data_IF_266241931684
#
_entry.id   IF_266241931684
#
_cell.length_a   1.000
_cell.length_b   1.000
_cell.length_c   1.000
_cell.angle_alpha   90.00
_cell.angle_beta   90.00
_cell.angle_gamma   90.00
#
_symmetry.space_group_name_H-M   'P 1'
#
loop_
_entity.id
_entity.type
_entity.pdbx_description
1 polymer ?
#
# COMPACT_ATOMS: atom_id res chain seq x y z
N UNK A 1 -10.83 12.09 20.42
CA UNK A 1 -9.51 12.24 20.20
C UNK A 1 -8.95 13.90 19.57
N UNK A 2 -8.35 14.70 20.64
CA UNK A 2 -8.14 16.14 20.38
C UNK A 2 -6.80 16.17 19.13
N UNK A 3 -7.67 16.72 18.42
CA UNK A 3 -7.22 17.29 17.09
C UNK A 3 -5.86 18.48 17.35
N UNK A 4 -4.57 18.04 17.05
CA UNK A 4 -3.06 19.12 17.48
C UNK A 4 -2.57 19.93 16.25
N UNK A 5 -2.79 21.19 16.68
CA UNK A 5 -2.40 22.11 15.55
C UNK A 5 -0.73 21.82 15.15
N UNK A 6 0.03 21.02 15.78
CA UNK A 6 1.53 20.68 15.82
C UNK A 6 1.64 19.67 14.64
N UNK A 7 0.93 18.85 14.26
CA UNK A 7 0.40 17.68 13.30
C UNK A 7 -0.06 17.55 11.62
N UNK A 8 0.22 19.21 11.30
CA UNK A 8 -0.19 19.48 10.01
C UNK A 8 -1.71 20.17 10.12
N UNK A 9 -2.09 20.19 8.52
CA UNK A 9 -3.12 21.18 8.44
C UNK A 9 -4.60 19.87 9.40
N UNK A 10 -5.14 21.06 9.41
CA UNK A 10 -6.74 20.26 10.72
C UNK A 10 -7.12 19.50 9.49
N UNK A 11 -7.79 19.84 8.52
CA UNK A 11 -8.66 19.06 7.27
C UNK A 11 -7.74 17.87 7.35
N UNK A 12 -7.05 17.40 7.41
CA UNK A 12 -6.03 16.50 6.85
C UNK A 12 -6.30 15.28 7.83
N UNK A 13 -6.01 15.72 9.24
CA UNK A 13 -6.23 14.98 10.63
C UNK A 13 -7.72 14.42 10.60
N UNK A 14 -8.52 15.31 10.45
CA UNK A 14 -10.13 15.40 10.21
C UNK A 14 -10.66 13.60 9.20
N UNK A 15 -9.69 14.44 8.32
CA UNK A 15 -9.77 13.00 7.03
C UNK A 15 -9.38 11.63 7.30
N UNK A 16 -7.84 11.47 7.94
CA UNK A 16 -7.48 10.46 8.58
C UNK A 16 -8.86 9.61 9.83
N UNK A 17 -8.62 10.22 10.44
CA UNK A 17 -10.13 10.40 11.75
C UNK A 17 -10.94 9.33 11.08
N UNK A 18 -11.48 9.90 10.16
CA UNK A 18 -12.44 9.65 9.35
C UNK A 18 -12.42 8.23 8.51
N UNK A 19 -11.62 8.37 7.77
CA UNK A 19 -10.72 7.14 6.56
C UNK A 19 -10.79 6.02 7.86
N UNK A 20 -10.35 6.05 9.00
CA UNK A 20 -10.34 4.77 9.75
C UNK A 20 -11.60 4.26 10.03
N UNK A 21 -12.25 5.50 10.79
CA UNK A 21 -13.80 5.29 11.22
C UNK A 21 -14.28 4.28 9.72
N UNK A 22 -14.62 5.01 8.74
CA UNK A 22 -14.81 3.68 7.33
C UNK A 22 -14.37 2.29 7.15
N UNK A 23 -12.65 2.49 7.38
CA UNK A 23 -12.21 1.27 7.64
C UNK A 23 -12.65 0.31 8.41
N UNK A 24 -12.50 0.65 9.64
CA UNK A 24 -13.02 0.15 10.80
C UNK A 24 -14.78 -0.46 11.25
N UNK A 25 -15.87 -0.15 9.95
CA UNK A 25 -16.49 0.09 9.80
C UNK A 25 -17.86 0.83 10.89
N UNK A 26 -17.12 1.67 11.38
CA UNK A 26 -17.87 2.46 12.59
C UNK A 26 -18.99 3.27 11.35
N UNK A 27 -18.58 3.21 10.04
CA UNK A 27 -19.75 4.29 9.10
C UNK A 27 -19.40 2.73 7.54
N UNK A 28 -20.71 1.98 7.80
CA UNK A 28 -20.72 1.00 6.99
C UNK A 28 -20.71 0.90 5.31
N UNK A 29 -20.49 0.63 4.73
CA UNK A 29 -20.48 0.67 2.99
C UNK A 29 -21.87 0.73 2.74
N UNK A 30 -22.31 1.73 2.06
CA UNK A 30 -23.89 2.44 1.62
C UNK A 30 -24.67 3.07 2.82
N UNK A 31 -23.52 3.47 4.23
CA UNK A 31 -24.30 4.09 4.83
C UNK A 31 -24.15 5.48 4.62
N UNK A 32 -25.43 6.44 4.82
CA UNK A 32 -24.94 7.92 5.20
C UNK A 32 -24.03 8.28 5.96
N UNK A 33 -22.81 8.91 5.54
CA UNK A 33 -21.45 9.19 6.75
C UNK A 33 -22.91 10.47 7.37
N UNK A 34 -21.95 11.29 8.46
CA UNK A 34 -22.45 12.23 9.60
C UNK A 34 -22.83 13.62 8.55
N UNK A 35 -23.40 14.30 9.29
CA UNK A 35 -23.71 15.58 8.05
C UNK A 35 -22.44 16.48 8.66
N UNK A 36 -22.40 17.21 7.92
CA UNK A 36 -20.63 18.63 8.05
C UNK A 36 -21.11 19.21 9.33
N UNK A 37 -22.22 19.30 9.76
CA UNK A 37 -22.28 19.96 10.85
C UNK A 37 -22.35 19.18 12.00
N UNK A 38 -22.45 17.94 12.12
CA UNK A 38 -22.51 16.97 13.18
C UNK A 38 -20.98 16.87 13.29
N UNK A 39 -20.14 17.02 12.19
CA UNK A 39 -18.77 16.51 12.22
C UNK A 39 -17.66 18.01 12.49
N UNK A 40 -18.58 19.31 12.58
CA UNK A 40 -17.96 20.28 12.73
C UNK A 40 -18.03 20.63 14.36
N UNK A 41 -19.16 20.22 14.83
CA UNK A 41 -19.17 19.92 16.74
C UNK A 41 -18.09 19.00 17.08
N UNK A 42 -18.22 17.66 16.19
CA UNK A 42 -17.44 16.94 16.97
C UNK A 42 -16.47 17.56 16.97
N UNK A 43 -15.62 17.42 15.87
CA UNK A 43 -13.94 17.57 15.66
C UNK A 43 -13.67 19.31 16.74
N UNK A 44 -14.56 19.93 16.98
CA UNK A 44 -14.61 21.26 16.97
C UNK A 44 -13.34 21.75 15.80
N UNK A 45 -13.54 22.27 14.79
CA UNK A 45 -13.14 23.03 13.58
C UNK A 45 -14.14 23.64 12.75
N UNK A 46 -13.88 24.47 11.90
CA UNK A 46 -14.75 25.46 11.15
C UNK A 46 -15.56 24.46 10.01
N UNK A 47 -16.60 24.60 9.43
CA UNK A 47 -17.22 23.62 8.37
C UNK A 47 -16.50 23.71 6.97
N UNK A 48 -15.38 24.65 6.79
CA UNK A 48 -14.86 24.74 5.76
C UNK A 48 -13.51 23.35 5.74
N UNK A 49 -13.33 23.19 7.05
CA UNK A 49 -12.26 22.08 7.78
C UNK A 49 -12.90 20.72 7.36
N UNK A 50 -13.87 20.33 7.76
CA UNK A 50 -14.50 19.50 7.48
C UNK A 50 -14.91 19.44 6.11
N UNK A 51 -15.76 19.91 5.25
CA UNK A 51 -16.14 20.28 4.31
C UNK A 51 -14.74 19.50 2.92
N UNK A 52 -13.45 20.25 3.70
CA UNK A 52 -12.24 20.07 2.39
C UNK A 52 -11.77 18.38 2.89
N UNK A 53 -12.03 18.02 3.89
CA UNK A 53 -11.66 16.60 4.30
C UNK A 53 -12.81 15.84 3.94
N UNK A 54 -14.08 16.11 3.27
CA UNK A 54 -14.54 15.11 2.96
C UNK A 54 -14.50 15.37 1.69
N UNK A 55 -14.12 16.25 0.81
CA UNK A 55 -13.67 16.91 -0.65
C UNK A 55 -12.89 15.70 -0.86
N UNK A 56 -11.51 15.53 -0.12
CA UNK A 56 -10.63 14.73 -0.31
C UNK A 56 -10.63 13.00 0.18
N UNK A 57 -12.03 12.31 0.74
CA UNK A 57 -12.21 11.69 0.99
C UNK A 57 -12.94 11.11 -0.01
N UNK A 58 -13.43 11.88 -0.66
CA UNK A 58 -14.33 11.65 -2.05
C UNK A 58 -13.63 11.65 -3.16
N UNK A 59 -12.43 12.29 -3.13
CA UNK A 59 -11.70 12.59 -4.10
C UNK A 59 -10.48 10.69 -4.24
N UNK A 60 -10.22 10.24 -3.26
CA UNK A 60 -9.71 8.80 -2.32
C UNK A 60 -10.75 8.11 -2.52
N UNK A 61 -12.19 8.36 -3.07
CA UNK A 61 -13.49 7.60 -3.34
C UNK A 61 -14.08 6.58 -2.41
N UNK A 62 -13.58 7.20 -1.14
CA UNK A 62 -14.07 6.75 -0.15
C UNK A 62 -15.55 6.79 0.44
N UNK A 63 -15.83 8.34 -0.02
CA UNK A 63 -17.50 8.25 -0.13
C UNK A 63 -17.58 9.62 -1.22
N UNK A 64 -18.99 9.13 -2.14
CA UNK A 64 -19.74 9.99 -2.69
C UNK A 64 -20.87 11.18 -2.38
N UNK A 65 -20.47 12.23 -2.63
CA UNK A 65 -21.51 13.33 -2.58
C UNK A 65 -22.57 13.38 -3.60
N UNK A 66 -23.61 13.45 -2.60
CA UNK A 66 -25.33 13.51 -3.51
C UNK A 66 -26.32 14.35 -2.94
N UNK A 67 -26.52 15.68 -4.12
CA UNK A 67 -27.27 16.49 -4.09
C UNK A 67 -28.98 16.08 -3.40
N UNK A 68 -28.90 16.59 -2.21
CA UNK A 68 -29.89 15.94 -1.68
C UNK A 68 -29.97 15.15 -0.77
N UNK A 69 -29.03 13.69 -0.77
CA UNK A 69 -29.38 12.98 -0.45
C UNK A 69 -28.48 12.94 1.44
N UNK A 70 -27.49 13.22 0.86
CA UNK A 70 -25.76 13.17 1.70
C UNK A 70 -24.60 12.91 1.16
N UNK A 71 -23.89 12.27 2.24
CA UNK A 71 -23.02 11.83 1.34
C UNK A 71 -22.81 10.11 1.67
N UNK A 72 -22.70 9.29 0.68
CA UNK A 72 -22.48 7.68 1.51
C UNK A 72 -21.37 7.37 1.00
N UNK A 73 -21.11 6.42 2.00
CA UNK A 73 -20.01 5.92 1.80
C UNK A 73 -20.15 4.83 0.96
N UNK A 74 -18.79 4.40 0.00
CA UNK A 74 -18.99 4.20 -1.44
C UNK A 74 -18.28 2.95 -1.06
N UNK A 75 -16.78 2.78 0.18
CA UNK A 75 -16.28 1.72 -0.14
C UNK A 75 -14.95 2.04 1.47
N UNK A 76 -15.07 0.79 2.45
CA UNK A 76 -14.72 0.35 3.40
C UNK A 76 -12.92 0.16 3.11
N UNK A 77 -12.63 0.38 1.98
CA UNK A 77 -11.93 0.36 1.70
C UNK A 77 -10.36 -0.85 2.34
N UNK A 78 -11.15 -1.57 2.98
CA UNK A 78 -9.94 -2.88 3.75
C UNK A 78 -9.74 -3.50 2.49
N UNK A 79 -9.94 -3.71 1.39
CA UNK A 79 -9.30 -3.74 -0.30
C UNK A 79 -8.29 -3.11 -0.55
N UNK A 80 -8.17 -2.09 0.32
CA UNK A 80 -7.06 -0.59 -0.12
C UNK A 80 -6.27 -1.01 1.38
N UNK A 81 -6.54 -1.65 2.45
CA UNK A 81 -5.23 -1.97 3.39
C UNK A 81 -4.21 -3.05 2.73
N UNK A 82 -4.96 -4.12 1.99
CA UNK A 82 -3.74 -5.05 1.03
C UNK A 82 -3.38 -3.85 0.12
N UNK A 83 -4.12 -3.25 -0.67
CA UNK A 83 -2.90 -2.24 -1.80
C UNK A 83 -3.20 -0.82 -0.98
N UNK A 84 -2.96 0.52 0.10
CA UNK A 84 -2.62 0.92 0.08
C UNK A 84 -1.40 1.37 1.09
N UNK A 85 -0.63 0.22 0.83
CA UNK A 85 0.95 0.24 1.25
C UNK A 85 0.75 -0.29 3.02
N UNK A 86 -0.43 -0.80 3.48
CA UNK A 86 -0.48 -1.41 4.44
C UNK A 86 0.23 -2.90 4.20
N UNK A 87 1.46 -3.36 3.91
CA UNK A 87 2.04 -4.62 3.73
C UNK A 87 0.72 -6.08 4.06
N UNK A 88 1.14 -6.93 3.03
CA UNK A 88 0.57 -7.94 3.82
C UNK A 88 1.14 -8.61 5.15
N UNK A 89 2.61 -8.01 5.49
CA UNK A 89 2.93 -8.34 6.64
C UNK A 89 2.28 -7.10 7.85
N UNK A 90 1.50 -6.88 7.90
CA UNK A 90 0.96 -6.15 8.92
C UNK A 90 -0.89 -7.00 8.82
N UNK A 91 -1.04 -7.46 7.86
CA UNK A 91 -2.41 -8.50 8.18
C UNK A 91 -1.84 -9.61 9.29
N UNK A 92 -0.55 -10.49 8.72
CA UNK A 92 -0.13 -11.49 8.79
C UNK A 92 0.17 -10.69 10.83
N UNK A 93 0.86 -9.73 10.91
CA UNK A 93 1.09 -9.30 12.20
C UNK A 93 0.16 -9.19 13.03
N UNK A 94 -1.48 -9.07 12.70
CA UNK A 94 -2.81 -8.70 13.15
C UNK A 94 -3.04 -10.23 13.65
N UNK A 95 -2.78 -11.47 12.49
CA UNK A 95 -2.95 -12.63 13.22
C UNK A 95 -1.99 -13.32 14.22
N UNK A 96 -1.01 -12.53 14.69
CA UNK A 96 -0.26 -12.90 15.56
C UNK A 96 0.83 -13.35 15.33
N UNK A 97 1.28 -13.23 14.06
CA UNK A 97 2.54 -13.58 13.30
C UNK A 97 3.47 -12.88 12.91
N UNK A 98 4.55 -13.46 13.49
CA UNK A 98 5.57 -12.53 13.52
C UNK A 98 6.46 -12.19 12.16
N UNK A 99 6.92 -11.38 11.66
CA UNK A 99 7.59 -10.71 10.40
C UNK A 99 9.01 -10.36 10.14
N UNK A 100 9.47 -10.72 9.80
CA UNK A 100 10.98 -10.35 9.64
C UNK A 100 11.33 -10.03 8.07
N UNK A 101 11.69 -9.08 7.82
CA UNK A 101 12.85 -8.85 6.55
C UNK A 101 14.04 -9.15 6.59
N UNK A 102 14.34 -8.80 5.20
CA UNK A 102 16.27 -8.66 4.80
C UNK A 102 16.06 -8.76 3.23
N UNK A 103 17.11 -7.68 3.36
CA UNK A 103 17.12 -7.16 2.14
C UNK A 103 18.71 -7.71 1.75
N UNK A 104 18.08 -9.08 0.29
CA UNK A 104 19.27 -10.09 -0.34
C UNK A 104 19.95 -8.93 -1.15
N UNK A 105 19.93 -7.56 -2.08
CA UNK A 105 20.64 -6.63 -2.64
C UNK A 105 20.26 -5.80 -3.09
N UNK A 106 20.74 -4.91 -3.46
CA UNK A 106 20.41 -3.77 -4.27
C UNK A 106 21.50 -3.25 -5.03
N UNK A 107 20.69 -3.25 -6.13
CA UNK A 107 21.40 -3.11 -7.84
C UNK A 107 20.87 -2.31 -8.69
N UNK A 108 22.13 -0.80 -9.43
CA UNK A 108 21.01 -0.30 -10.32
C UNK A 108 21.60 -0.83 -11.68
N UNK A 109 20.22 -0.91 -12.83
CA UNK A 109 20.40 -2.02 -13.98
C UNK A 109 19.54 -1.50 -14.57
N UNK A 110 19.29 -1.86 -16.10
CA UNK A 110 18.67 -2.02 -17.23
C UNK A 110 17.52 -2.27 -16.79
N UNK A 111 16.27 -1.29 -17.33
CA UNK A 111 14.58 -1.88 -17.05
C UNK A 111 14.67 -3.29 -17.46
N UNK A 112 13.90 -4.30 -16.65
CA UNK A 112 13.96 -5.77 -17.24
C UNK A 112 12.69 -5.26 -18.86
N UNK A 113 12.50 -6.28 -19.50
CA UNK A 113 11.57 -6.65 -20.95
C UNK A 113 10.55 -5.59 -20.43
N UNK A 114 8.99 -6.09 -19.37
CA UNK A 114 8.50 -5.78 -19.01
C UNK A 114 7.95 -4.22 -18.80
N UNK A 115 9.62 -3.66 -18.80
CA UNK A 115 9.71 -2.22 -18.40
C UNK A 115 10.81 -1.52 -19.50
N UNK A 116 10.78 -1.64 -20.47
CA UNK A 116 11.53 -1.33 -21.59
C UNK A 116 10.91 -0.04 -22.38
N UNK A 117 9.85 0.75 -21.85
CA UNK A 117 9.23 1.83 -21.83
C UNK A 117 9.74 3.11 -21.13
N UNK A 118 10.19 2.35 -19.52
CA UNK A 118 10.90 3.77 -18.53
C UNK A 118 12.01 3.82 -19.78
N UNK A 119 12.44 4.99 -19.36
CA UNK A 119 13.67 5.72 -19.79
C UNK A 119 14.75 5.95 -18.39
N UNK A 120 15.94 5.30 -18.81
CA UNK A 120 16.96 5.48 -17.88
C UNK A 120 17.02 4.08 -17.08
N UNK A 121 17.77 4.22 -16.56
CA UNK A 121 17.83 3.25 -15.15
C UNK A 121 17.30 2.87 -14.30
N UNK A 122 17.00 1.56 -13.70
CA UNK A 122 16.26 1.44 -12.31
C UNK A 122 17.01 1.03 -11.15
N UNK A 123 16.61 1.26 -10.34
CA UNK A 123 16.75 0.56 -8.74
C UNK A 123 16.20 -0.70 -8.74
N UNK A 124 17.01 -1.65 -8.33
CA UNK A 124 16.72 -3.35 -8.58
C UNK A 124 16.66 -3.58 -7.17
N UNK A 125 15.67 -3.74 -6.04
CA UNK A 125 15.86 -4.17 -4.83
C UNK A 125 14.94 -5.65 -4.73
N UNK A 126 15.48 -6.45 -4.31
CA UNK A 126 15.63 -7.77 -3.45
C UNK A 126 15.03 -7.92 -2.14
N UNK A 127 14.62 -8.46 -1.76
CA UNK A 127 14.34 -8.69 0.09
C UNK A 127 13.82 -9.69 -0.07
N UNK A 128 13.90 -10.72 1.32
CA UNK A 128 13.01 -11.76 1.84
C UNK A 128 12.40 -11.15 2.70
N UNK A 129 11.54 -12.02 2.95
CA UNK A 129 10.33 -11.77 3.78
C UNK A 129 10.20 -13.21 4.81
N UNK A 130 10.24 -13.42 5.94
CA UNK A 130 10.25 -14.44 6.75
C UNK A 130 8.87 -14.22 7.75
N UNK A 131 8.61 -15.69 7.79
CA UNK A 131 7.56 -15.64 8.31
C UNK A 131 7.90 -16.86 9.63
N UNK A 132 7.54 -16.45 11.19
CA UNK A 132 7.88 -16.83 12.19
C UNK A 132 9.41 -17.69 11.97
N UNK A 133 10.15 -16.86 11.69
CA UNK A 133 11.90 -17.19 11.33
C UNK A 133 11.82 -18.12 10.38
N UNK A 134 11.14 -18.10 9.27
CA UNK A 134 10.69 -19.27 8.02
C UNK A 134 10.72 -18.59 6.70
N UNK A 135 11.69 -18.37 5.77
CA UNK A 135 11.58 -18.14 4.43
C UNK A 135 10.22 -18.09 3.83
N UNK A 136 9.48 -17.01 3.17
CA UNK A 136 8.35 -17.11 2.70
C UNK A 136 7.96 -16.51 1.73
N UNK A 137 8.56 -14.82 1.41
CA UNK A 137 8.06 -14.02 0.56
C UNK A 137 9.37 -13.81 -0.04
N UNK A 138 9.55 -13.92 -1.54
CA UNK A 138 10.80 -13.14 -2.09
C UNK A 138 10.55 -11.77 -3.32
N UNK A 139 10.54 -10.82 -2.59
CA UNK A 139 10.40 -9.52 -3.59
C UNK A 139 11.28 -9.02 -4.55
N UNK A 140 10.63 -8.91 -5.91
CA UNK A 140 12.34 -8.08 -6.64
C UNK A 140 10.98 -6.40 -6.94
N UNK A 141 11.49 -5.43 -6.50
CA UNK A 141 11.53 -4.43 -6.68
C UNK A 141 11.95 -3.54 -7.89
N UNK A 142 11.40 -2.94 -8.80
CA UNK A 142 11.99 -2.08 -9.79
C UNK A 142 11.55 -0.46 -9.58
N UNK A 143 11.92 0.30 -9.37
CA UNK A 143 11.79 1.52 -9.03
C UNK A 143 12.90 2.67 -10.10
N UNK A 144 12.28 3.54 -10.73
CA UNK A 144 13.01 4.40 -11.47
C UNK A 144 14.43 5.13 -11.03
N UNK A 145 15.48 5.49 -11.18
CA UNK A 145 16.91 5.66 -10.88
C UNK A 145 16.53 7.15 -10.43
N UNK A 146 15.57 8.01 -10.86
CA UNK A 146 15.73 9.18 -11.17
C UNK A 146 15.25 9.84 -9.75
N UNK A 147 14.36 8.75 -8.66
CA UNK A 147 14.02 9.24 -7.48
C UNK A 147 15.01 9.47 -6.42
N UNK A 148 16.30 9.00 -7.11
CA UNK A 148 17.91 9.15 -6.06
C UNK A 148 17.82 8.21 -5.01
N UNK A 149 16.78 7.06 -4.75
CA UNK A 149 16.80 6.32 -3.59
C UNK A 149 18.20 6.27 -3.13
N UNK A 150 18.35 6.10 -1.74
CA UNK A 150 19.43 5.77 -1.09
C UNK A 150 19.69 4.02 -1.63
N UNK A 151 21.14 4.09 -1.75
CA UNK A 151 21.98 2.48 -2.06
C UNK A 151 22.10 2.08 -1.07
N UNK A 152 21.50 1.81 0.14
CA UNK A 152 22.33 1.31 1.33
C UNK A 152 20.90 0.36 2.40
N UNK A 153 21.54 -0.94 2.31
CA UNK A 153 20.64 -1.70 2.59
C UNK A 153 19.52 -1.41 3.81
N UNK A 154 20.28 -1.00 4.64
CA UNK A 154 19.78 -1.09 6.20
C UNK A 154 18.42 0.08 5.99
N UNK A 155 18.50 1.42 4.85
CA UNK A 155 17.20 1.75 4.51
C UNK A 155 16.01 0.97 4.11
N UNK A 156 16.76 -0.16 3.84
CA UNK A 156 14.92 -0.77 2.84
C UNK A 156 14.52 -2.30 3.72
N UNK A 157 14.89 -1.75 4.92
CA UNK A 157 14.58 -2.97 6.50
C UNK A 157 12.96 -2.43 6.76
N UNK A 158 12.67 -1.43 6.51
CA UNK A 158 11.32 -0.42 6.76
C UNK A 158 10.78 -0.97 5.63
N UNK A 159 9.52 0.10 5.57
CA UNK A 159 8.26 -0.23 4.65
C UNK A 159 8.82 1.00 3.50
N UNK A 160 9.18 -0.13 2.49
CA UNK A 160 9.66 0.63 0.54
C UNK A 160 8.62 2.20 0.59
N UNK A 161 7.33 1.95 0.56
CA UNK A 161 6.70 2.71 0.37
C UNK A 161 6.72 3.70 1.50
N UNK A 162 6.94 4.29 2.70
CA UNK A 162 7.10 4.99 3.67
C UNK A 162 8.60 5.76 2.96
N UNK A 163 9.48 5.35 2.29
CA UNK A 163 10.37 5.90 2.10
C UNK A 163 10.75 6.36 0.72
N UNK A 164 9.79 5.84 -0.19
CA UNK A 164 9.43 6.47 -1.31
C UNK A 164 8.52 7.89 -1.79
N UNK A 165 7.51 7.98 -0.20
CA UNK A 165 7.37 9.08 0.53
C UNK A 165 7.92 10.42 0.66
N UNK A 166 8.99 9.14 1.56
CA UNK A 166 9.93 10.56 2.24
C UNK A 166 11.04 11.09 0.84
N UNK A 167 11.08 10.53 -0.18
CA UNK A 167 11.57 10.73 -1.53
C UNK A 167 11.24 11.70 -2.50
N UNK A 168 9.59 12.27 -1.80
CA UNK A 168 8.77 12.76 -2.43
C UNK A 168 7.66 11.96 -3.50
N UNK A 169 7.81 10.64 -3.83
CA UNK A 169 6.57 10.31 -4.64
C UNK A 169 5.48 10.11 -3.89
N UNK A 170 4.67 10.52 -4.68
CA UNK A 170 3.05 10.13 -4.29
C UNK A 170 2.15 9.02 -5.31
N UNK A 171 1.46 8.82 -4.62
CA UNK A 171 0.72 7.40 -5.07
C UNK A 171 -0.70 7.41 -5.47
N UNK A 172 -0.95 7.34 -6.81
CA UNK A 172 -2.39 7.15 -7.05
C UNK A 172 -3.20 6.00 -6.97
N UNK A 173 -2.76 4.76 -7.59
CA UNK A 173 -2.94 3.52 -8.20
C UNK A 173 -2.25 2.43 -8.06
N UNK A 174 -2.36 1.02 -7.40
CA UNK A 174 -2.00 0.10 -7.28
C UNK A 174 -2.73 -1.05 -8.90
N UNK A 175 -2.03 -1.83 -9.39
CA UNK A 175 -2.33 -2.71 -9.79
C UNK A 175 -1.57 -4.22 -10.02
N UNK A 176 -2.62 -4.87 -9.07
CA UNK A 176 -2.11 -6.14 -9.01
C UNK A 176 -2.63 -7.32 -9.85
N UNK A 177 -1.66 -8.29 -10.17
CA UNK A 177 -1.73 -9.52 -11.19
C UNK A 177 -1.40 -10.40 -10.40
N UNK A 178 -2.08 -11.85 -10.22
CA UNK A 178 -2.11 -12.96 -9.34
C UNK A 178 -2.12 -14.17 -10.60
N UNK A 179 -1.01 -14.81 -10.83
CA UNK A 179 -0.42 -15.76 -11.72
C UNK A 179 0.24 -16.87 -10.30
N UNK A 180 0.32 -18.06 -11.23
CA UNK A 180 1.22 -19.28 -11.14
C UNK A 180 2.43 -19.51 -12.21
N UNK A 181 3.65 -19.07 -11.34
CA UNK A 181 5.17 -19.11 -11.74
C UNK A 181 5.98 -19.66 -11.19
N UNK A 182 6.70 -20.40 -12.57
CA UNK A 182 8.51 -20.84 -11.75
C UNK A 182 9.02 -19.79 -11.85
N UNK A 183 9.87 -19.34 -10.64
CA UNK A 183 11.05 -18.23 -10.24
C UNK A 183 12.44 -18.99 -10.81
N UNK A 184 13.57 -17.89 -10.89
CA UNK A 184 14.18 -18.33 -10.74
C UNK A 184 15.14 -18.79 -9.74
N UNK A 185 16.58 -19.76 -10.12
CA UNK A 185 16.69 -20.36 -9.04
C UNK A 185 17.36 -19.97 -8.24
N UNK A 186 17.12 -18.60 -8.00
CA UNK A 186 17.90 -17.65 -6.98
C UNK A 186 16.52 -17.44 -5.85
N UNK A 187 15.69 -17.62 -6.80
CA UNK A 187 14.25 -17.02 -5.93
C UNK A 187 14.30 -18.79 -4.74
N UNK A 188 14.34 -19.67 -5.32
CA UNK A 188 14.01 -21.19 -4.72
C UNK A 188 15.39 -21.19 -3.76
N UNK A 189 16.30 -21.13 -3.99
CA UNK A 189 17.48 -20.93 -2.96
C UNK A 189 17.38 -19.91 -1.62
N UNK A 190 16.88 -19.05 -1.85
CA UNK A 190 16.21 -17.85 -1.24
C UNK A 190 15.53 -18.94 -0.33
N UNK A 191 14.05 -19.06 -0.40
CA UNK A 191 13.06 -19.82 0.15
C UNK A 191 13.63 -20.93 0.58
N UNK A 192 14.86 -21.63 0.25
CA UNK A 192 15.08 -23.08 0.81
C UNK A 192 14.66 -23.93 0.52
N UNK A 193 13.67 -23.97 -1.13
CA UNK A 193 12.99 -25.01 -1.19
C UNK A 193 12.98 -25.57 -2.74
N UNK A 194 12.71 -26.64 -2.98
CA UNK A 194 12.69 -27.41 -4.48
C UNK A 194 11.94 -26.07 -5.64
N UNK A 195 12.29 -26.40 -6.88
CA UNK A 195 11.38 -25.52 -7.72
C UNK A 195 10.56 -26.19 -7.76
N UNK A 196 9.42 -25.79 -7.70
CA UNK A 196 7.57 -25.80 -7.18
C UNK A 196 7.12 -24.44 -7.71
N UNK A 197 6.12 -24.59 -8.50
CA UNK A 197 4.92 -23.63 -9.22
C UNK A 197 4.78 -22.84 -8.07
N UNK A 198 5.20 -21.52 -8.08
CA UNK A 198 4.66 -20.01 -6.65
C UNK A 198 3.58 -19.49 -6.98
N UNK A 199 2.90 -19.01 -5.98
CA UNK A 199 2.14 -17.85 -6.35
C UNK A 199 2.88 -16.79 -6.72
N UNK A 200 2.68 -16.04 -7.88
CA UNK A 200 3.45 -14.91 -8.38
C UNK A 200 2.75 -13.74 -8.51
N UNK A 201 2.74 -12.44 -7.67
CA UNK A 201 2.02 -11.35 -7.90
C UNK A 201 2.89 -10.31 -8.51
N UNK A 202 2.35 -10.00 -9.57
CA UNK A 202 3.44 -8.50 -10.17
C UNK A 202 2.39 -7.16 -10.22
N UNK A 203 3.47 -6.03 -9.68
CA UNK A 203 2.38 -5.17 -9.08
C UNK A 203 3.20 -3.93 -10.08
N UNK A 204 2.04 -3.51 -10.82
CA UNK A 204 2.31 -1.68 -10.92
C UNK A 204 2.26 -0.92 -9.86
N UNK A 205 2.84 0.35 -9.58
CA UNK A 205 2.35 1.44 -8.77
C UNK A 205 2.91 2.94 -9.58
N UNK A 206 1.26 3.69 -9.63
CA UNK A 206 1.80 4.89 -10.24
C UNK A 206 1.10 6.01 -9.59
N UNK A 207 1.85 6.73 -10.03
CA UNK A 207 1.64 7.98 -9.03
C UNK A 207 -0.03 9.33 -9.67
N UNK A 208 0.37 10.64 -9.48
CA UNK A 208 -1.25 11.46 -9.89
C UNK A 208 -1.38 11.83 -11.18
N UNK A 209 0.01 11.41 -11.82
CA UNK A 209 0.11 11.75 -13.15
C UNK A 209 0.27 10.20 -14.40
N UNK A 210 -0.12 9.42 -13.41
CA UNK A 210 -0.48 7.77 -14.02
C UNK A 210 1.09 7.57 -14.82
N UNK A 211 2.58 7.57 -13.76
CA UNK A 211 3.62 7.58 -14.30
C UNK A 211 3.57 6.61 -13.54
N UNK A 212 4.47 5.27 -13.68
CA UNK A 212 4.74 3.89 -13.30
C UNK A 212 6.21 4.31 -11.90
N UNK A 213 6.01 4.35 -11.03
CA UNK A 213 6.67 4.93 -9.99
C UNK A 213 7.77 3.74 -9.63
N UNK A 214 7.14 2.23 -9.42
CA UNK A 214 7.31 0.84 -8.91
C UNK A 214 6.67 0.07 -9.97
N UNK A 215 7.70 -1.16 -9.74
CA UNK A 215 7.15 -2.19 -10.83
C UNK A 215 7.54 -3.75 -9.60
N UNK A 216 6.89 -4.37 -9.04
CA UNK A 216 7.42 -5.64 -8.34
C UNK A 216 6.68 -7.40 -8.95
N UNK A 217 7.65 -7.80 -8.42
CA UNK A 217 7.13 -9.19 -8.21
C UNK A 217 7.52 -9.74 -7.12
N UNK A 218 6.34 -10.27 -6.65
CA UNK A 218 6.41 -11.39 -5.33
C UNK A 218 6.21 -12.93 -5.65
N UNK A 219 7.03 -13.49 -4.91
CA UNK A 219 7.00 -14.90 -5.23
C UNK A 219 6.80 -15.39 -3.80
N UNK A 220 5.88 -16.25 -3.42
CA UNK A 220 5.03 -16.53 -2.02
C UNK A 220 5.07 -18.08 -2.33
N UNK A 221 5.43 -18.77 -1.03
CA UNK A 221 5.60 -19.82 -0.56
C UNK A 221 4.25 -20.18 -0.53
N UNK A 222 3.02 -20.49 -1.01
CA UNK A 222 1.68 -20.78 -0.27
C UNK A 222 1.60 -22.18 0.64
N UNK A 223 2.19 -23.10 0.05
CA UNK A 223 2.48 -24.34 0.80
C UNK A 223 2.84 -24.30 2.61
N UNK A 224 3.23 -22.84 2.86
CA UNK A 224 3.85 -22.65 4.40
C UNK A 224 2.61 -22.14 4.55
N UNK A 225 2.04 -21.03 3.98
CA UNK A 225 1.18 -20.19 4.65
C UNK A 225 -0.09 -19.57 3.23
N UNK A 226 -1.12 -20.22 3.17
CA UNK A 226 -1.64 -19.23 2.16
C UNK A 226 -2.23 -18.02 1.84
N UNK A 227 -2.00 -17.41 0.81
CA UNK A 227 -2.53 -15.49 0.57
C UNK A 227 -3.62 -15.53 1.02
N UNK A 228 -4.15 -15.11 1.85
CA UNK A 228 -5.70 -15.06 2.15
C UNK A 228 -6.37 -13.59 1.40
N UNK A 229 -7.11 -13.18 0.86
CA UNK A 229 -7.34 -12.28 0.41
C UNK A 229 -8.96 -12.03 0.58
N UNK A 230 -10.11 -11.01 1.95
CA UNK A 230 -11.06 -11.09 2.27
C UNK A 230 -11.32 -9.49 1.93
N UNK A 231 -12.55 -10.14 0.68
CA UNK A 231 -13.63 -9.01 0.39
C UNK A 231 -14.61 -8.61 0.96
N UNK A 232 -15.21 -7.45 1.59
CA UNK A 232 -16.28 -7.65 1.71
C UNK A 232 -17.13 -6.76 0.61
N UNK A 233 -18.24 -7.47 0.30
CA UNK A 233 -18.95 -6.66 -0.66
C UNK A 233 -20.09 -5.32 0.48
#
# INVERSE_FOLDING_TARGET
>A
MKLVKKKGPLYAQVKEILKERIQDGIYPVRSLMPSESFLEEEFQVSKITVRKAMEQLAQEGYVQKQSGVGTTVLDNRAFIKLSTGQPFSAYLKQEGKHVRKEVLGITVVDPPFELTHLKGKVLCIQRLYYLDDKPYIVFVHYIPDSFNLPNVAGEYEGSLYTLLREAGVSFNRFQDTFGVGVANVEVYRSLGIEEIPLLKRTRHTYDLDEQLVEYSIAYYHTEMQEYVMDLHL
#
